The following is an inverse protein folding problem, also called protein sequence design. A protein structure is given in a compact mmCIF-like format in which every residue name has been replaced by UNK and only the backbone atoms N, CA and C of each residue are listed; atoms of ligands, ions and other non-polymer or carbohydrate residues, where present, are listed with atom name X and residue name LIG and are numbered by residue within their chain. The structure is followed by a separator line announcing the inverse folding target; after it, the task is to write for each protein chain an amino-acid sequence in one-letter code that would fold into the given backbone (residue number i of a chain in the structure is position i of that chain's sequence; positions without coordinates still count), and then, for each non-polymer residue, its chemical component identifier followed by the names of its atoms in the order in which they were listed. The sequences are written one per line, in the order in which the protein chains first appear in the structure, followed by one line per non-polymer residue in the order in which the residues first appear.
data_IF_823313436296
#
_entry.id   IF_823313436296
#
_cell.length_a   1.000
_cell.length_b   1.000
_cell.length_c   1.000
_cell.angle_alpha   90.00
_cell.angle_beta   90.00
_cell.angle_gamma   90.00
#
_symmetry.space_group_name_H-M   'P 1'
#
loop_
_entity.id
_entity.type
_entity.pdbx_description
1 polymer ?
#
# COMPACT_ATOMS: atom_id res chain seq x y z
N UNK A 1 -12.39 2.03 5.70
CA UNK A 1 -12.04 2.89 7.07
C UNK A 1 -12.47 4.05 7.22
N UNK A 2 -13.36 4.55 8.01
CA UNK A 2 -13.40 6.01 8.96
C UNK A 2 -12.35 6.25 9.85
N UNK A 3 -11.43 7.63 9.56
CA UNK A 3 -10.23 8.16 10.44
C UNK A 3 -10.49 9.12 10.50
N UNK A 4 -9.94 9.94 11.61
CA UNK A 4 -10.21 11.26 12.10
C UNK A 4 -10.05 12.35 10.83
N UNK A 5 -9.84 11.95 9.76
CA UNK A 5 -8.85 12.62 8.81
C UNK A 5 -9.61 12.61 7.09
N UNK A 6 -10.75 11.46 7.82
CA UNK A 6 -11.71 11.40 6.42
C UNK A 6 -11.32 9.71 6.22
N UNK A 7 -12.09 9.20 5.04
CA UNK A 7 -12.24 7.94 5.13
C UNK A 7 -10.92 7.57 4.18
N UNK A 8 -10.32 6.22 4.52
CA UNK A 8 -8.96 5.95 4.00
C UNK A 8 -9.67 4.27 3.63
N UNK A 9 -9.00 3.93 1.76
CA UNK A 9 -9.34 2.45 1.41
C UNK A 9 -7.98 1.70 2.10
N UNK A 10 -8.24 0.60 2.18
CA UNK A 10 -7.16 -0.31 2.68
C UNK A 10 -7.02 -1.75 1.92
N UNK A 11 -6.26 -2.39 1.19
CA UNK A 11 -5.63 -3.39 0.70
C UNK A 11 -4.71 -4.43 1.70
N UNK A 12 -4.93 -5.39 1.56
CA UNK A 12 -4.43 -6.42 2.55
C UNK A 12 -3.86 -6.80 1.28
N UNK A 13 -2.79 -7.19 0.76
CA UNK A 13 -2.14 -7.98 -0.41
C UNK A 13 -1.28 -9.14 -0.20
N UNK A 14 -0.93 -9.57 -1.20
CA UNK A 14 0.46 -10.95 -1.22
C UNK A 14 0.31 -10.93 -3.07
N UNK A 15 1.23 -10.40 -3.34
CA UNK A 15 1.84 -10.35 -4.60
C UNK A 15 2.62 -11.82 -5.02
N UNK A 16 2.39 -11.91 -6.19
CA UNK A 16 3.33 -13.37 -6.72
C UNK A 16 4.37 -13.42 -6.24
N UNK A 17 5.43 -14.56 -5.68
CA UNK A 17 6.70 -14.64 -5.90
C UNK A 17 7.47 -15.25 -6.70
N UNK A 18 6.60 -15.57 -7.77
CA UNK A 18 7.67 -16.04 -9.22
C UNK A 18 8.51 -15.00 -9.83
N UNK A 19 7.80 -14.55 -11.02
CA UNK A 19 8.81 -13.74 -11.07
C UNK A 19 8.44 -12.28 -11.60
N UNK A 20 9.78 -11.37 -12.25
CA UNK A 20 8.97 -9.81 -12.53
C UNK A 20 7.93 -9.49 -13.02
N UNK A 21 8.18 -10.65 -14.03
CA UNK A 21 7.42 -10.77 -15.73
C UNK A 21 5.98 -11.03 -15.01
N UNK A 22 5.77 -11.58 -13.77
CA UNK A 22 4.34 -12.22 -13.42
C UNK A 22 3.70 -11.43 -12.71
N UNK A 23 5.01 -10.22 -12.00
CA UNK A 23 4.52 -9.35 -10.71
C UNK A 23 4.03 -8.28 -11.00
N UNK A 24 5.12 -7.73 -11.80
CA UNK A 24 4.72 -6.26 -12.37
C UNK A 24 3.30 -6.37 -12.78
N UNK A 25 2.54 -7.01 -13.52
CA UNK A 25 1.15 -6.85 -14.54
C UNK A 25 0.22 -5.89 -12.98
N UNK A 26 0.86 -7.47 -11.57
CA UNK A 26 -0.24 -6.89 -10.86
C UNK A 26 -0.08 -5.95 -10.06
N UNK A 27 1.21 -5.25 -9.92
CA UNK A 27 1.40 -3.69 -9.77
C UNK A 27 1.05 -3.02 -10.22
N UNK A 28 1.05 -3.07 -11.98
CA UNK A 28 0.27 -1.92 -12.87
C UNK A 28 -1.28 -1.77 -12.44
N UNK A 29 -2.23 -3.10 -12.41
CA UNK A 29 -3.29 -3.24 -11.82
C UNK A 29 -3.35 -2.66 -10.88
N UNK A 30 -2.53 -2.70 -9.61
CA UNK A 30 -3.45 -2.44 -8.35
C UNK A 30 -2.92 -0.45 -8.38
N UNK A 31 -1.81 -0.33 -9.16
CA UNK A 31 -2.16 1.43 -9.69
C UNK A 31 -3.38 1.76 -10.41
N UNK A 32 -4.01 0.64 -11.11
CA UNK A 32 -4.85 1.30 -12.17
C UNK A 32 -5.93 1.42 -10.97
N UNK A 33 -6.07 0.20 -10.28
CA UNK A 33 -7.49 0.37 -9.38
C UNK A 33 -7.54 1.25 -8.57
N UNK A 34 -6.41 1.77 -7.87
CA UNK A 34 -6.13 2.91 -6.97
C UNK A 34 -6.87 3.96 -7.54
N UNK A 35 -5.91 4.74 -8.77
CA UNK A 35 -6.40 5.45 -9.66
C UNK A 35 -7.48 5.82 -10.20
N UNK A 36 -8.66 4.87 -10.57
CA UNK A 36 -9.39 4.59 -10.88
C UNK A 36 -10.90 4.47 -9.92
N UNK A 37 -10.39 3.75 -8.61
CA UNK A 37 -11.27 4.00 -7.65
C UNK A 37 -12.58 5.18 -6.88
N UNK A 38 -11.73 6.06 -6.72
CA UNK A 38 -12.49 7.56 -6.83
C UNK A 38 -13.72 7.62 -8.11
N UNK A 39 -13.70 7.14 -8.86
CA UNK A 39 -14.98 7.63 -10.39
C UNK A 39 -15.32 6.12 -9.92
N UNK A 40 -15.19 5.14 -9.27
CA UNK A 40 -16.04 3.76 -9.17
C UNK A 40 -17.59 3.82 -8.73
N UNK A 41 -17.28 4.81 -7.64
CA UNK A 41 -18.11 4.74 -6.85
C UNK A 41 -18.01 3.61 -5.51
N UNK A 42 -19.33 4.12 -4.81
CA UNK A 42 -19.16 3.23 -3.70
C UNK A 42 -18.86 1.15 -3.77
N UNK A 43 -18.61 0.64 -3.11
CA UNK A 43 -18.47 -0.50 -3.31
C UNK A 43 -19.39 -1.26 -2.76
N UNK A 44 -20.68 -1.26 -3.66
CA UNK A 44 -21.53 -2.12 -2.89
C UNK A 44 -22.01 -2.70 -4.32
N UNK A 45 -21.83 -3.76 -4.48
CA UNK A 45 -22.89 -4.98 -5.11
C UNK A 45 -24.19 -5.26 -5.07
N UNK A 46 -24.95 -4.49 -6.31
CA UNK A 46 -26.11 -4.90 -6.85
C UNK A 46 -26.96 -3.84 -6.81
N UNK A 47 -28.34 -3.79 -7.06
CA UNK A 47 -29.19 -2.90 -7.50
C UNK A 47 -29.68 -2.53 -6.56
N UNK A 48 -29.42 -0.95 -6.07
CA UNK A 48 -29.94 -0.44 -4.25
C UNK A 48 -31.32 -0.16 -4.50
N UNK A 49 -32.18 -0.05 -5.87
CA UNK A 49 -33.29 0.21 -5.79
C UNK A 49 -34.22 -1.33 -5.71
N UNK A 50 -33.83 -2.10 -5.57
CA UNK A 50 -34.19 -3.77 -5.07
C UNK A 50 -33.83 -4.32 -3.35
N UNK A 51 -33.07 -3.54 -2.96
CA UNK A 51 -32.46 -3.62 -1.54
C UNK A 51 -32.98 -3.21 -0.31
N UNK A 52 -34.37 -2.47 -0.77
CA UNK A 52 -34.96 -1.44 0.04
C UNK A 52 -35.07 -1.46 1.87
N UNK A 53 -33.99 -2.75 2.46
CA UNK A 53 -34.20 -3.24 3.58
C UNK A 53 -32.83 -2.74 4.42
N UNK A 54 -31.86 -2.99 3.66
CA UNK A 54 -30.37 -2.49 3.98
C UNK A 54 -29.74 -1.56 4.04
N UNK A 55 -30.25 -0.98 2.68
CA UNK A 55 -29.13 0.31 2.39
C UNK A 55 -29.83 1.70 2.88
N UNK A 56 -31.28 1.58 3.66
CA UNK A 56 -31.58 2.93 4.53
C UNK A 56 -30.72 3.32 5.26
N UNK A 57 -29.93 4.58 5.10
CA UNK A 57 -29.79 5.02 5.49
C UNK A 57 -28.05 5.15 4.98
N UNK A 58 -27.56 4.64 4.61
CA UNK A 58 -25.88 4.72 3.74
C UNK A 58 -26.48 6.04 2.97
N UNK A 59 -25.45 6.75 3.01
CA UNK A 59 -25.22 7.64 2.53
C UNK A 59 -24.32 7.04 0.92
N UNK A 60 -24.77 7.62 0.00
CA UNK A 60 -23.66 7.21 -1.45
C UNK A 60 -22.43 7.91 -0.98
N UNK A 61 -21.40 7.20 -0.63
CA UNK A 61 -19.94 7.80 -0.55
C UNK A 61 -19.40 7.59 -1.81
N UNK A 62 -18.64 8.13 -2.26
CA UNK A 62 -18.11 8.21 -2.98
C UNK A 62 -16.54 6.74 -2.70
N UNK A 63 -15.92 6.27 -3.62
CA UNK A 63 -14.96 5.65 -2.47
C UNK A 63 -13.78 6.57 -2.66
N UNK A 64 -13.14 6.62 -1.45
CA UNK A 64 -11.87 7.39 -1.02
C UNK A 64 -10.66 7.09 -2.12
N UNK A 65 -10.27 8.20 -2.34
CA UNK A 65 -9.42 8.56 -3.24
C UNK A 65 -8.08 7.98 -2.22
N UNK A 66 -8.04 8.40 -0.93
CA UNK A 66 -6.85 8.00 0.11
C UNK A 66 -6.91 6.53 0.04
N UNK A 67 -5.47 5.98 -0.04
CA UNK A 67 -5.44 4.61 0.72
C UNK A 67 -3.87 4.19 0.89
N UNK A 68 -4.39 2.92 1.60
CA UNK A 68 -2.86 2.44 2.49
C UNK A 68 -3.03 1.22 1.79
N UNK A 69 -1.70 0.40 1.31
CA UNK A 69 -1.45 -1.40 1.13
C UNK A 69 -0.60 -1.55 1.54
N UNK A 70 -1.05 -2.51 2.46
CA UNK A 70 -0.61 -3.64 3.09
C UNK A 70 -0.07 -5.29 2.97
N UNK A 71 1.20 -5.30 3.10
CA UNK A 71 1.12 -6.67 2.90
C UNK A 71 2.48 -7.36 2.40
N UNK A 72 2.52 -8.39 2.04
CA UNK A 72 4.27 -9.18 0.98
C UNK A 72 3.60 -8.92 -0.27
N UNK A 73 4.64 -8.00 -1.12
CA UNK A 73 4.99 -7.29 -2.25
C UNK A 73 5.77 -8.66 -2.83
N UNK A 74 6.32 -9.32 -2.61
CA UNK A 74 7.61 -10.21 -2.82
C UNK A 74 8.05 -9.09 -4.11
N UNK A 75 8.52 -8.49 -3.59
CA UNK A 75 9.82 -7.41 -4.39
C UNK A 75 10.96 -6.55 -3.55
N UNK A 76 11.80 -6.80 -3.86
CA UNK A 76 13.06 -5.17 -2.95
C UNK A 76 13.17 -4.39 -3.55
N UNK A 77 13.48 -3.40 -3.02
CA UNK A 77 13.76 -1.98 -3.10
C UNK A 77 14.17 -1.48 -4.50
N UNK A 78 15.34 -2.08 -4.59
CA UNK A 78 16.20 -2.42 -6.05
C UNK A 78 15.03 -2.41 -6.92
N UNK A 79 13.97 -3.33 -7.22
CA UNK A 79 13.27 -3.63 -8.06
C UNK A 79 12.91 -2.81 -9.30
N UNK A 80 12.60 -3.19 -10.04
CA UNK A 80 11.38 -2.42 -10.89
C UNK A 80 10.48 -1.76 -10.54
N UNK A 81 9.51 -3.13 -9.63
CA UNK A 81 7.98 -3.07 -8.90
C UNK A 81 8.35 -1.76 -7.87
N UNK A 82 9.35 -1.57 -7.15
CA UNK A 82 9.22 -0.98 -6.28
C UNK A 82 9.04 0.43 -6.84
N UNK A 83 10.08 0.78 -7.99
CA UNK A 83 10.36 1.56 -8.73
C UNK A 83 8.58 2.21 -9.37
N UNK A 84 8.19 1.43 -9.94
CA UNK A 84 6.42 1.45 -10.34
C UNK A 84 6.11 1.96 -9.32
N UNK A 85 5.97 1.25 -8.07
CA UNK A 85 5.11 2.04 -6.98
C UNK A 85 5.21 3.45 -6.58
N UNK A 86 6.41 4.02 -6.45
CA UNK A 86 6.84 4.60 -5.27
C UNK A 86 7.34 6.33 -6.69
N UNK A 87 8.10 5.71 -7.65
CA UNK A 87 8.53 7.05 -8.52
C UNK A 87 10.03 6.64 -8.67
N UNK A 88 10.34 7.00 -10.16
CA UNK A 88 11.86 7.19 -9.86
C UNK A 88 12.92 7.87 -9.09
N UNK A 89 14.08 7.04 -8.67
CA UNK A 89 15.10 8.04 -8.33
C UNK A 89 15.81 8.80 -8.91
N UNK A 90 16.26 10.07 -9.04
CA UNK A 90 16.73 11.05 -8.96
C UNK A 90 18.17 11.17 -8.57
N UNK A 91 19.32 11.46 -10.08
CA UNK A 91 20.37 11.54 -9.17
C UNK A 91 20.69 12.34 -8.07
N UNK A 92 19.86 13.53 -7.68
CA UNK A 92 19.67 14.10 -6.79
C UNK A 92 19.17 14.23 -5.63
N UNK A 93 17.63 14.21 -5.79
CA UNK A 93 17.03 14.73 -4.56
C UNK A 93 16.17 13.78 -3.97
N UNK A 94 15.81 12.34 -4.26
CA UNK A 94 15.58 11.15 -3.93
C UNK A 94 15.03 10.98 -5.46
N UNK A 95 13.21 10.47 -4.79
CA UNK A 95 12.33 9.27 -5.82
C UNK A 95 11.63 10.54 -6.21
N UNK A 96 10.99 10.66 -7.37
CA UNK A 96 9.76 11.83 -7.80
C UNK A 96 8.66 10.67 -7.58
N UNK A 97 7.91 11.40 -6.79
CA UNK A 97 6.39 10.63 -6.21
C UNK A 97 4.96 10.98 -7.06
N UNK A 98 4.88 10.08 -7.62
CA UNK A 98 3.29 11.32 -8.42
C UNK A 98 2.21 11.49 -7.30
N UNK A 99 1.17 12.47 -7.42
CA UNK A 99 0.24 13.16 -6.64
C UNK A 99 -0.47 12.26 -6.71
N UNK A 100 -0.89 10.96 -7.67
CA UNK A 100 -1.55 10.43 -7.31
C UNK A 100 -0.87 8.35 -7.01
N UNK A 101 0.49 8.59 -6.73
CA UNK A 101 0.63 7.36 -6.28
C UNK A 101 1.10 7.12 -5.01
N UNK A 102 2.19 6.28 -4.67
CA UNK A 102 2.19 6.15 -2.83
C UNK A 102 3.66 6.34 -2.67
N UNK A 103 3.95 6.38 -1.53
CA UNK A 103 5.21 6.31 -0.84
C UNK A 103 5.20 5.36 0.11
N UNK A 104 6.40 4.92 0.27
CA UNK A 104 7.04 4.07 1.22
C UNK A 104 6.69 4.61 2.43
N UNK A 105 6.06 3.81 3.82
CA UNK A 105 5.55 4.28 4.91
C UNK A 105 7.13 4.43 5.54
N UNK A 106 8.03 3.21 5.57
CA UNK A 106 9.21 3.11 6.00
C UNK A 106 10.08 4.58 5.88
N UNK A 107 10.38 4.38 4.80
CA UNK A 107 11.26 5.35 3.65
C UNK A 107 10.54 6.99 4.87
N UNK A 108 9.74 7.06 4.62
CA UNK A 108 9.13 8.25 5.10
C UNK A 108 9.05 8.20 6.59
N UNK A 109 9.14 7.39 7.42
CA UNK A 109 9.39 7.57 8.68
C UNK A 109 11.14 7.57 9.07
N UNK A 110 11.58 7.72 8.08
CA UNK A 110 13.23 7.92 8.56
C UNK A 110 13.91 6.08 8.29
N UNK A 111 13.59 5.64 7.95
CA UNK A 111 14.26 4.24 7.56
C UNK A 111 14.87 4.00 6.45
N UNK A 112 16.26 3.79 6.02
CA UNK A 112 16.73 3.33 4.90
C UNK A 112 16.19 2.19 4.09
N UNK A 113 15.89 3.17 2.56
CA UNK A 113 15.76 2.36 1.51
C UNK A 113 16.00 0.94 1.72
N UNK A 114 17.08 0.66 1.43
CA UNK A 114 17.45 -0.79 1.30
C UNK A 114 17.42 -2.12 3.08
N UNK A 115 17.15 -1.29 3.64
CA UNK A 115 16.78 -1.51 4.85
C UNK A 115 15.59 -2.13 5.33
N UNK A 116 15.11 -2.38 6.66
CA UNK A 116 13.70 -2.69 6.80
C UNK A 116 13.67 -3.95 6.62
N UNK A 117 14.72 -5.16 6.70
CA UNK A 117 14.24 -6.83 6.38
C UNK A 117 13.31 -7.08 7.32
N UNK A 118 12.21 -7.90 6.59
CA UNK A 118 10.81 -8.14 7.37
C UNK A 118 10.80 -10.03 6.88
N UNK A 119 11.91 -10.79 5.91
CA UNK A 119 11.87 -11.73 5.35
C UNK A 119 13.46 -12.01 5.02
N UNK A 120 13.20 -13.49 4.79
CA UNK A 120 14.74 -13.67 3.94
C UNK A 120 14.50 -14.46 2.46
N UNK A 121 14.71 -14.38 1.86
CA UNK A 121 14.84 -15.35 0.34
C UNK A 121 16.23 -16.26 0.49
N UNK A 122 16.02 -17.43 0.50
CA UNK A 122 16.53 -18.40 0.70
C UNK A 122 17.62 -18.05 2.08
N UNK A 123 18.94 -17.83 2.64
CA UNK A 123 19.52 -17.35 3.83
C UNK A 123 19.92 -15.42 3.46
N UNK A 124 19.52 -15.43 2.64
CA UNK A 124 19.86 -13.40 2.73
C UNK A 124 18.32 -12.76 3.08
N UNK A 125 18.79 -12.10 4.38
CA UNK A 125 17.23 -10.66 4.74
C UNK A 125 16.80 -10.29 3.62
N UNK A 126 15.76 -10.17 3.54
CA UNK A 126 14.90 -9.37 2.29
C UNK A 126 13.72 -8.15 2.62
N UNK A 127 13.40 -7.47 2.04
CA UNK A 127 12.47 -6.67 2.73
C UNK A 127 11.10 -6.82 1.79
N UNK A 128 10.04 -7.41 1.85
CA UNK A 128 9.34 -7.77 1.27
C UNK A 128 8.02 -7.43 1.24
N UNK A 129 7.86 -7.29 2.60
CA UNK A 129 6.74 -6.38 3.19
C UNK A 129 6.90 -5.09 3.47
N UNK A 130 5.79 -3.76 2.86
CA UNK A 130 5.68 -2.94 2.75
C UNK A 130 4.16 -2.30 3.29
N UNK A 131 4.60 -1.22 3.52
CA UNK A 131 3.23 -0.01 4.00
C UNK A 131 3.02 0.72 3.09
N UNK A 132 2.78 1.13 1.76
CA UNK A 132 2.60 2.04 0.56
C UNK A 132 1.71 2.70 0.65
N UNK A 133 1.28 3.96 1.43
CA UNK A 133 0.47 5.13 1.67
C UNK A 133 0.53 5.88 0.37
N UNK A 134 -0.35 6.25 0.13
CA UNK A 134 -1.12 7.46 -0.79
C UNK A 134 -0.21 8.47 -0.70
N UNK A 135 0.14 9.18 -1.84
CA UNK A 135 0.79 10.71 -1.61
C UNK A 135 0.18 11.55 -0.73
N UNK A 136 -0.87 12.00 -0.93
CA UNK A 136 -1.87 12.62 -0.25
C UNK A 136 -1.84 12.57 1.51
N UNK A 137 -1.56 11.49 1.98
CA UNK A 137 -1.55 11.35 3.40
C UNK A 137 -0.33 11.16 3.88
N UNK A 138 0.37 11.40 2.96
CA UNK A 138 2.04 10.88 3.29
C UNK A 138 2.72 12.18 4.94
N UNK A 139 1.82 12.51 5.02
CA UNK A 139 2.06 14.25 6.60
C UNK A 139 1.42 12.85 7.37
N UNK A 140 0.72 12.70 7.29
CA UNK A 140 -0.44 11.63 8.47
C UNK A 140 0.66 10.63 8.91
N UNK A 141 1.71 9.77 8.32
CA UNK A 141 2.89 9.29 9.05
C UNK A 141 3.35 9.11 9.85
N UNK A 142 2.96 9.19 11.28
CA UNK A 142 3.43 9.11 12.68
C UNK A 142 4.64 8.41 12.64
N UNK A 143 4.60 7.13 12.36
CA UNK A 143 5.25 6.00 12.66
C UNK A 143 5.86 4.76 11.53
N UNK A 144 6.79 4.65 10.91
CA UNK A 144 6.76 3.11 10.63
C UNK A 144 7.85 2.51 11.27
N UNK A 145 7.66 1.13 11.66
CA UNK A 145 8.76 0.22 12.55
C UNK A 145 8.21 -1.14 12.20
N UNK A 146 8.85 -1.94 12.40
CA UNK A 146 9.31 -3.52 12.26
C UNK A 146 9.88 -4.19 13.27
N UNK A 147 8.75 -5.21 13.88
CA UNK A 147 8.77 -6.02 15.06
C UNK A 147 9.54 -6.79 14.59
N UNK A 148 11.10 -6.88 14.96
CA UNK A 148 12.35 -7.98 15.11
C UNK A 148 12.52 -9.09 15.75
N UNK A 149 11.76 -8.96 16.81
CA UNK A 149 11.49 -9.60 17.86
C UNK A 149 10.08 -10.80 17.77
N UNK A 150 9.09 -10.61 16.67
CA UNK A 150 8.04 -11.37 16.88
C UNK A 150 8.44 -12.83 16.29
N UNK A 151 7.51 -13.70 17.12
CA UNK A 151 7.89 -14.72 17.16
C UNK A 151 6.82 -15.56 16.48
N UNK A 152 6.63 -16.87 15.68
CA UNK A 152 5.74 -17.25 14.90
C UNK A 152 5.26 -17.17 13.65
N UNK A 153 6.49 -16.76 12.79
CA UNK A 153 6.58 -16.55 11.49
C UNK A 153 7.39 -16.45 10.97
N UNK A 154 7.83 -16.83 9.60
CA UNK A 154 9.03 -16.55 8.97
C UNK A 154 9.03 -14.66 8.17
N UNK A 155 7.88 -14.56 8.22
CA UNK A 155 7.96 -12.87 8.29
C UNK A 155 8.07 -12.42 9.43
N UNK A 156 8.52 -10.94 9.83
CA UNK A 156 8.48 -10.19 10.44
C UNK A 156 7.22 -8.90 10.42
N UNK A 157 6.19 -8.96 11.46
CA UNK A 157 5.23 -7.57 11.74
C UNK A 157 5.89 -6.42 10.93
N UNK A 158 5.51 -5.88 10.24
CA UNK A 158 5.72 -4.37 9.41
C UNK A 158 4.67 -3.63 10.28
N UNK A 159 4.46 -2.82 11.36
CA UNK A 159 3.80 -1.87 11.82
C UNK A 159 3.54 -0.02 11.24
N UNK A 160 2.53 0.38 10.59
CA UNK A 160 2.01 2.26 10.61
C UNK A 160 0.98 2.54 11.31
N UNK A 161 1.84 3.88 12.14
CA UNK A 161 0.18 4.65 12.65
C UNK A 161 0.29 5.71 11.70
N UNK A 162 -0.59 6.22 11.32
CA UNK A 162 -1.13 7.29 11.07
C UNK A 162 -2.19 8.29 12.01
N UNK A 163 -1.53 9.39 11.75
CA UNK A 163 -2.56 10.61 12.60
C UNK A 163 -3.71 10.39 12.48
#
# INVERSE_FOLDING_TARGET
IETENGVVRFYSLHLTHLTSETRMPQVKELLRIHREAGMEGPPVCGDIEMSGYWSEGMAKTSAPGAAVLLGDFNFQPDSNEYTEMIGPLTPCDGRVTHPLGFVDAWVHAGGDEGGGKTASVGSTPARLDYAFVSASLCDQIRSCWIDVDADGSDHQPLWLELN
#
